data_IF_281129932399
#
_entry.id   IF_281129932399
#
_cell.length_a   1.000
_cell.length_b   1.000
_cell.length_c   1.000
_cell.angle_alpha   90.00
_cell.angle_beta   90.00
_cell.angle_gamma   90.00
#
_symmetry.space_group_name_H-M   'P 1'
#
loop_
_entity.id
_entity.type
_entity.pdbx_description
1 polymer ?
#
# COMPACT_ATOMS: atom_id res chain seq x y z
N UNK A 1 -10.46 -4.23 -8.60
CA UNK A 1 -10.95 -2.48 -8.23
C UNK A 1 -9.98 -2.10 -8.49
N UNK A 2 -10.08 -1.04 -9.05
CA UNK A 2 -9.02 0.10 -9.51
C UNK A 2 -9.03 1.85 -8.86
N UNK A 3 -7.94 1.76 -8.26
CA UNK A 3 -8.17 3.11 -8.02
C UNK A 3 -6.74 4.02 -8.22
N UNK A 4 -7.38 5.22 -8.78
CA UNK A 4 -6.01 6.18 -9.99
C UNK A 4 -6.27 7.35 -9.05
N UNK A 5 -5.46 7.84 -8.22
CA UNK A 5 -5.00 8.88 -7.12
C UNK A 5 -3.57 9.60 -7.17
N UNK A 6 -3.63 10.79 -6.91
CA UNK A 6 -2.16 11.40 -6.62
C UNK A 6 -1.32 10.78 -5.73
N UNK A 7 -0.02 11.03 -5.70
CA UNK A 7 0.72 10.50 -4.07
C UNK A 7 0.97 11.64 -3.66
N UNK A 8 0.60 11.54 -2.04
CA UNK A 8 0.63 12.70 -1.25
C UNK A 8 1.85 12.32 0.15
N UNK A 9 2.13 13.48 0.44
CA UNK A 9 2.97 12.92 1.57
C UNK A 9 1.95 12.32 2.93
N UNK A 10 2.59 11.20 3.40
CA UNK A 10 1.89 10.67 5.18
C UNK A 10 2.86 10.58 5.95
N UNK A 11 2.45 9.48 6.81
CA UNK A 11 3.47 9.49 7.85
C UNK A 11 4.47 8.49 7.05
N UNK A 12 5.94 8.64 7.15
CA UNK A 12 6.88 8.42 6.77
C UNK A 12 7.05 6.57 7.43
N UNK A 13 5.96 6.41 7.81
CA UNK A 13 6.50 4.98 8.83
C UNK A 13 7.16 3.57 8.23
N UNK A 14 6.86 3.59 7.13
CA UNK A 14 7.24 3.12 6.05
C UNK A 14 9.01 3.26 5.83
N UNK A 15 9.58 3.89 5.98
CA UNK A 15 10.59 4.20 5.81
C UNK A 15 11.34 4.42 7.21
N UNK A 16 11.00 4.44 8.28
CA UNK A 16 11.21 3.91 9.39
C UNK A 16 12.09 2.27 9.36
N UNK A 17 10.97 1.49 8.99
CA UNK A 17 10.86 0.29 8.54
C UNK A 17 11.83 -0.70 7.30
N UNK A 18 12.68 0.41 6.82
CA UNK A 18 13.31 0.39 5.53
C UNK A 18 11.88 -0.19 4.44
N UNK A 19 10.82 -0.16 4.43
CA UNK A 19 9.88 -0.10 3.60
C UNK A 19 9.53 1.12 3.29
N UNK A 20 9.78 2.15 2.17
CA UNK A 20 9.37 3.02 1.63
C UNK A 20 7.96 2.76 1.30
N UNK A 21 7.20 3.53 1.36
CA UNK A 21 5.56 3.36 0.85
C UNK A 21 5.17 4.95 0.34
N UNK A 22 4.17 4.91 -0.40
CA UNK A 22 3.31 5.97 -1.26
C UNK A 22 2.08 6.43 -0.51
N UNK A 23 1.43 7.35 -0.50
CA UNK A 23 0.41 7.08 0.52
C UNK A 23 -0.53 7.95 -1.05
N UNK A 24 -1.71 7.39 -0.95
CA UNK A 24 -2.54 7.55 -2.05
C UNK A 24 -3.38 8.63 -1.87
N UNK A 25 -4.33 9.77 -2.32
CA UNK A 25 -5.49 10.55 -1.89
C UNK A 25 -6.55 10.14 -2.81
N UNK A 26 -7.27 9.52 -1.50
CA UNK A 26 -8.84 9.23 -1.58
C UNK A 26 -9.60 9.67 -1.90
N UNK A 27 -9.63 11.56 -1.52
CA UNK A 27 -10.22 12.30 -2.11
C UNK A 27 -11.67 12.47 -1.45
N UNK A 28 -11.23 11.88 -0.32
CA UNK A 28 -12.64 11.75 1.09
C UNK A 28 -13.27 10.95 0.41
N UNK A 29 -13.06 9.87 -0.25
CA UNK A 29 -14.37 8.30 -0.45
C UNK A 29 -14.00 7.63 0.58
N UNK A 30 -15.01 7.17 0.80
CA UNK A 30 -14.87 5.80 1.91
C UNK A 30 -15.44 4.52 1.34
N UNK A 31 -14.90 3.24 1.62
CA UNK A 31 -15.07 2.22 0.80
C UNK A 31 -15.66 1.11 2.30
N UNK A 32 -16.22 0.16 2.09
CA UNK A 32 -16.54 -0.31 2.83
C UNK A 32 -15.96 -1.76 3.27
N UNK A 33 -14.52 -2.01 2.86
CA UNK A 33 -13.45 -2.56 3.08
C UNK A 33 -12.19 -2.35 3.29
N UNK A 34 -11.32 -3.43 3.77
CA UNK A 34 -10.08 -3.17 4.20
C UNK A 34 -9.29 -3.91 4.42
N UNK A 35 -8.04 -4.09 4.23
CA UNK A 35 -7.36 -5.37 4.16
C UNK A 35 -5.28 -4.93 3.55
N UNK A 36 -4.76 -5.64 2.90
CA UNK A 36 -3.51 -5.83 2.77
C UNK A 36 -3.63 -6.66 1.41
N UNK A 37 -3.29 -6.30 0.65
CA UNK A 37 -3.76 -7.00 -1.37
C UNK A 37 -2.52 -6.74 -2.54
N UNK A 38 -1.96 -7.78 -2.99
CA UNK A 38 -1.38 -7.59 -3.95
C UNK A 38 -1.98 -6.76 -5.06
N UNK A 39 -1.21 -5.76 -5.23
CA UNK A 39 -1.49 -4.91 -6.27
C UNK A 39 -1.21 -4.99 -7.74
N UNK A 40 -1.05 -4.26 -8.85
CA UNK A 40 -0.55 -3.60 -10.12
C UNK A 40 -0.08 -2.34 -9.87
N UNK A 41 0.76 -1.49 -10.46
CA UNK A 41 0.97 0.02 -9.91
C UNK A 41 0.80 0.40 -11.15
N UNK A 42 0.50 1.26 -12.19
CA UNK A 42 0.86 1.89 -13.41
C UNK A 42 1.33 3.21 -12.74
N UNK A 43 2.56 3.61 -12.99
CA UNK A 43 3.25 4.94 -12.81
C UNK A 43 4.12 4.85 -14.55
N UNK A 44 3.71 6.26 -15.01
CA UNK A 44 4.34 6.72 -16.24
C UNK A 44 4.01 5.50 -17.88
N UNK A 45 2.87 4.65 -17.39
CA UNK A 45 2.95 3.76 -18.34
C UNK A 45 3.82 2.49 -18.50
N UNK A 46 4.59 2.60 -17.37
CA UNK A 46 5.11 1.26 -16.92
C UNK A 46 4.53 0.48 -15.50
N UNK A 47 4.43 -0.67 -15.92
CA UNK A 47 3.44 -1.44 -14.73
C UNK A 47 4.53 -2.63 -13.71
N UNK A 48 4.50 -2.27 -12.60
CA UNK A 48 4.65 -2.74 -11.21
C UNK A 48 4.05 -3.06 -10.59
N UNK A 49 4.55 -4.12 -10.06
CA UNK A 49 3.90 -4.99 -8.85
C UNK A 49 4.26 -4.43 -7.13
N UNK A 50 2.91 -4.05 -6.31
CA UNK A 50 3.83 -4.38 -5.16
C UNK A 50 2.46 -4.36 -3.63
N UNK A 51 2.15 -4.10 -2.28
CA UNK A 51 1.95 -4.34 -1.77
C UNK A 51 0.88 -3.14 -1.42
N UNK A 52 -0.44 -3.19 -1.39
CA UNK A 52 -1.57 -2.10 -0.72
C UNK A 52 -2.01 -2.51 0.51
N UNK A 53 -1.58 -1.37 1.71
CA UNK A 53 -2.38 -1.68 2.68
C UNK A 53 -3.63 -0.33 2.59
N UNK A 54 -4.46 -1.26 2.63
CA UNK A 54 -5.88 -0.09 2.56
C UNK A 54 -7.07 -0.51 3.79
N UNK A 55 -6.81 0.93 4.56
CA UNK A 55 -7.57 0.93 6.02
C UNK A 55 -7.63 1.87 6.63
N UNK A 56 -8.46 1.90 7.59
CA UNK A 56 -8.17 3.19 8.65
C UNK A 56 -7.38 2.77 9.76
N UNK A 57 -6.66 4.19 10.51
CA UNK A 57 -5.77 3.86 11.07
C UNK A 57 -6.12 4.86 12.17
N UNK A 58 -6.76 4.63 12.55
CA UNK A 58 -7.72 5.37 13.80
C UNK A 58 -6.88 6.16 14.40
N UNK A 59 -6.54 7.79 14.92
CA UNK A 59 -5.96 8.68 15.46
C UNK A 59 -7.46 9.21 16.38
N UNK A 60 -6.60 10.51 17.44
CA UNK A 60 -7.89 10.84 17.96
C UNK A 60 -9.00 11.72 17.31
N UNK A 61 -8.54 12.13 15.96
CA UNK A 61 -9.59 12.91 15.41
C UNK A 61 -10.02 12.62 14.01
N UNK A 62 -9.50 11.46 13.71
CA UNK A 62 -9.54 10.98 11.84
C UNK A 62 -9.44 9.62 12.06
N UNK A 63 -10.53 9.08 11.46
CA UNK A 63 -11.06 7.85 10.86
C UNK A 63 -11.23 7.52 9.65
N UNK A 64 -10.69 8.09 9.27
CA UNK A 64 -10.88 8.01 7.37
C UNK A 64 -9.64 6.87 6.87
N UNK A 65 -10.36 6.24 5.81
CA UNK A 65 -9.35 5.13 5.55
C UNK A 65 -7.95 6.02 4.67
N UNK A 66 -6.91 5.18 4.54
CA UNK A 66 -5.82 5.85 4.05
C UNK A 66 -5.58 4.18 3.12
N UNK A 67 -4.54 4.75 1.90
CA UNK A 67 -4.38 4.01 0.74
C UNK A 67 -2.77 3.94 0.87
N UNK A 68 -1.68 3.57 1.57
CA UNK A 68 -0.64 2.96 1.61
C UNK A 68 -0.39 1.87 0.52
N UNK A 69 0.68 2.16 -0.50
CA UNK A 69 1.42 1.22 -1.61
C UNK A 69 2.64 1.26 -1.54
N UNK A 70 3.51 -0.12 -1.47
CA UNK A 70 4.56 -0.01 -1.19
C UNK A 70 5.10 -0.65 -2.70
N UNK A 71 5.52 -0.35 -3.44
CA UNK A 71 6.21 -0.44 -4.94
C UNK A 71 6.82 -1.65 -5.35
N UNK A 72 7.36 -2.59 -5.93
CA UNK A 72 8.74 -3.46 -5.78
C UNK A 72 9.45 -3.34 -6.95
N UNK A 73 10.93 -2.66 -6.52
CA UNK A 73 11.53 -2.54 -7.65
C UNK A 73 11.54 -1.31 -7.83
N UNK A 74 10.88 -0.14 -7.43
CA UNK A 74 10.88 0.99 -7.98
C UNK A 74 11.56 2.15 -6.69
N UNK A 75 12.53 3.03 -7.40
CA UNK A 75 13.54 4.33 -6.42
C UNK A 75 13.31 5.27 -6.78
N UNK A 76 12.59 5.19 -7.52
CA UNK A 76 12.36 6.78 -8.11
C UNK A 76 11.18 7.72 -7.02
N UNK A 77 11.36 8.91 -6.90
CA UNK A 77 10.64 9.83 -5.71
C UNK A 77 9.34 10.05 -6.88
N UNK A 78 8.03 9.49 -6.45
CA UNK A 78 6.87 9.88 -7.01
C UNK A 78 5.78 10.68 -6.56
N UNK A 79 6.15 11.42 -5.60
CA UNK A 79 5.70 12.17 -4.67
C UNK A 79 5.12 13.41 -5.71
N UNK A 80 3.71 13.07 -5.50
CA UNK A 80 2.78 14.28 -6.54
C UNK A 80 2.39 14.12 -8.00
N UNK A 81 2.67 12.41 -8.25
CA UNK A 81 2.53 12.15 -9.49
C UNK A 81 1.45 11.23 -9.53
N UNK A 82 0.33 11.23 -10.02
CA UNK A 82 -0.96 10.07 -10.35
C UNK A 82 -0.18 8.70 -10.50
N UNK A 83 -0.95 7.29 -10.17
CA UNK A 83 -0.78 6.28 -10.38
C UNK A 83 -1.94 5.63 -10.37
N UNK A 84 -2.10 4.78 -11.21
CA UNK A 84 -2.96 4.02 -11.28
C UNK A 84 -2.78 2.43 -10.71
N UNK A 85 -3.51 2.21 -9.51
CA UNK A 85 -3.25 0.80 -8.89
C UNK A 85 -4.52 -0.20 -8.65
N UNK A 86 -4.87 -1.12 -9.15
CA UNK A 86 -5.21 -2.08 -9.26
C UNK A 86 -5.31 -3.62 -8.01
N UNK A 87 -6.04 -3.51 -7.42
CA UNK A 87 -5.94 -4.81 -6.32
C UNK A 87 -6.04 -5.83 -6.90
N UNK A 88 -5.03 -6.79 -7.37
CA UNK A 88 -5.55 -8.16 -7.59
C UNK A 88 -5.92 -9.14 -6.64
N UNK A 89 -5.76 -9.42 -5.32
CA UNK A 89 -6.15 -10.43 -4.62
C UNK A 89 -5.70 -10.08 -3.14
N UNK A 90 -6.19 -10.33 -2.02
CA UNK A 90 -6.73 -10.12 -1.01
C UNK A 90 -5.26 -10.58 0.16
N UNK A 91 -4.12 -10.60 0.15
CA UNK A 91 -3.36 -10.98 1.35
C UNK A 91 -3.35 -11.35 2.67
N UNK A 92 -3.76 -10.39 3.60
CA UNK A 92 -4.37 -10.70 4.53
C UNK A 92 -5.55 -9.25 5.25
N UNK A 93 -6.64 -9.73 6.45
CA UNK A 93 -6.96 -8.85 7.04
C UNK A 93 -5.86 -7.63 7.47
N UNK A 94 -6.15 -6.50 8.13
CA UNK A 94 -5.37 -5.70 8.62
C UNK A 94 -4.94 -6.17 10.18
N UNK A 95 -4.09 -5.60 10.62
CA UNK A 95 -3.74 -6.25 12.27
C UNK A 95 -2.98 -5.20 13.07
N UNK A 96 -3.39 -5.25 14.23
CA UNK A 96 -3.22 -3.82 14.85
C UNK A 96 -1.19 -4.13 15.36
N UNK A 97 -0.70 -3.68 15.44
CA UNK A 97 0.56 -4.30 16.06
C UNK A 97 1.19 -4.03 17.13
N UNK A 98 1.52 -4.26 18.26
CA UNK A 98 2.00 -3.78 19.77
C UNK A 98 3.32 -3.40 19.49
N UNK A 99 3.90 -3.41 18.54
CA UNK A 99 5.77 -3.17 18.43
C UNK A 99 5.92 -2.88 16.66
N UNK A 100 7.25 -2.02 16.63
CA UNK A 100 7.75 -1.76 15.38
C UNK A 100 8.09 -2.86 15.16
N UNK A 101 8.64 -3.62 15.99
CA UNK A 101 9.40 -5.07 15.61
C UNK A 101 8.33 -5.99 14.75
N UNK A 102 7.25 -6.36 15.32
CA UNK A 102 6.17 -7.41 15.05
C UNK A 102 5.60 -6.57 13.64
N UNK A 103 5.06 -5.38 13.47
CA UNK A 103 5.37 -4.83 12.11
C UNK A 103 6.10 -4.98 10.83
N UNK A 104 7.41 -4.74 11.58
CA UNK A 104 8.47 -5.12 10.57
C UNK A 104 8.52 -6.29 10.23
N UNK A 105 8.50 -7.60 11.02
CA UNK A 105 8.38 -9.22 10.59
C UNK A 105 7.03 -8.93 9.50
N UNK A 106 6.28 -8.60 10.19
CA UNK A 106 4.67 -8.88 9.04
C UNK A 106 4.55 -8.39 7.93
N UNK A 107 5.26 -6.80 7.83
CA UNK A 107 5.89 -6.89 6.05
C UNK A 107 6.47 -7.63 5.46
N UNK A 108 7.70 -8.60 6.40
CA UNK A 108 8.88 -8.73 5.53
C UNK A 108 7.71 -10.23 4.76
N UNK A 109 7.20 -10.80 5.63
CA UNK A 109 5.95 -11.90 5.45
C UNK A 109 5.22 -11.41 3.96
N UNK A 110 4.47 -10.17 3.99
CA UNK A 110 3.58 -10.02 2.92
C UNK A 110 4.35 -9.77 1.54
N UNK A 111 5.51 -9.01 1.71
CA UNK A 111 5.98 -8.87 0.88
C UNK A 111 6.60 -10.53 -0.07
N UNK A 112 6.67 -11.52 0.63
CA UNK A 112 7.17 -13.02 0.28
C UNK A 112 6.04 -13.28 -0.25
N UNK A 113 5.19 -13.16 0.57
CA UNK A 113 3.96 -14.06 -0.34
C UNK A 113 3.32 -12.87 -1.23
N UNK A 114 3.06 -11.84 -1.30
CA UNK A 114 2.99 -11.15 -2.28
C UNK A 114 4.01 -11.80 -3.64
N UNK A 115 5.34 -11.48 -3.53
CA UNK A 115 5.97 -11.79 -4.76
C UNK A 115 5.76 -13.59 -5.43
N UNK A 116 5.16 -14.61 -4.38
CA UNK A 116 5.15 -15.81 -5.01
C UNK A 116 3.89 -15.97 -5.58
N UNK A 117 2.97 -14.86 -5.24
CA UNK A 117 1.69 -14.69 -6.09
C UNK A 117 1.73 -13.98 -6.98
N UNK A 118 2.82 -13.03 -7.67
CA UNK A 118 2.79 -12.47 -8.70
C UNK A 118 3.02 -13.47 -10.27
N UNK A 119 3.28 -14.48 -9.79
CA UNK A 119 3.26 -15.16 -11.42
C UNK A 119 1.87 -15.44 -11.45
N UNK A 120 1.06 -15.22 -10.80
CA UNK A 120 -0.73 -15.65 -11.50
C UNK A 120 -0.97 -14.23 -12.07
N UNK A 121 -0.34 -13.39 -12.04
CA UNK A 121 -0.79 -12.43 -12.83
C UNK A 121 0.48 -11.53 -13.88
N UNK A 122 1.34 -12.24 -13.99
CA UNK A 122 2.37 -11.88 -15.12
C UNK A 122 2.01 -12.34 -16.51
#
# INVERSE_FOLDING_TARGET
>A
LKFTGDVIHGKKFGTRISTPTANIDLQNKEYCFNGVFLCSVMVNNKKFFGIANFGTKPTFDDFRQSLEVHIFDFGENIYYQSLTIEFLCKIRDQIKFESTDDLKNQIHKDIDKAKSLIKDYE
#
